data_IF_867855996666
#
_entry.id   IF_867855996666
#
_cell.length_a   1.000
_cell.length_b   1.000
_cell.length_c   1.000
_cell.angle_alpha   90.00
_cell.angle_beta   90.00
_cell.angle_gamma   90.00
#
_symmetry.space_group_name_H-M   'P 1'
#
loop_
_entity.id
_entity.type
_entity.pdbx_description
1 polymer ?
#
# COMPACT_ATOMS: atom_id res chain seq x y z
N UNK A 1 32.84 23.09 -39.54
CA UNK A 1 33.44 21.66 -39.04
C UNK A 1 34.02 22.07 -37.30
N UNK A 2 33.44 21.99 -36.47
CA UNK A 2 33.20 22.07 -34.95
C UNK A 2 31.97 21.21 -33.85
N UNK A 3 32.60 20.04 -33.49
CA UNK A 3 31.84 19.35 -32.35
C UNK A 3 31.95 17.63 -32.36
N UNK A 4 33.01 17.36 -32.52
CA UNK A 4 32.55 15.99 -32.59
C UNK A 4 33.40 15.11 -31.10
N UNK A 5 33.53 16.12 -30.47
CA UNK A 5 34.85 15.47 -29.31
C UNK A 5 33.64 15.64 -28.17
N UNK A 6 32.48 16.17 -27.99
CA UNK A 6 31.17 16.59 -27.00
C UNK A 6 30.30 14.53 -27.02
N UNK A 7 30.43 14.82 -28.21
CA UNK A 7 29.78 12.82 -28.06
C UNK A 7 30.51 11.97 -28.20
N UNK A 8 31.57 11.82 -27.70
CA UNK A 8 32.36 10.82 -27.46
C UNK A 8 32.43 10.73 -25.96
N UNK A 9 32.27 11.81 -24.93
CA UNK A 9 31.95 11.83 -23.78
C UNK A 9 30.75 11.21 -22.89
N UNK A 10 29.65 12.05 -24.07
CA UNK A 10 28.35 10.74 -24.00
C UNK A 10 28.20 9.16 -23.69
N UNK A 11 28.74 8.89 -25.09
CA UNK A 11 28.57 7.78 -25.13
C UNK A 11 29.72 6.98 -23.75
N UNK A 12 30.79 7.38 -23.73
CA UNK A 12 31.52 6.89 -22.31
C UNK A 12 30.85 7.19 -20.97
N UNK A 13 30.07 8.15 -21.21
CA UNK A 13 29.17 7.93 -19.30
C UNK A 13 27.86 7.00 -19.63
N UNK A 14 27.49 6.58 -20.47
CA UNK A 14 26.35 5.98 -20.73
C UNK A 14 26.86 4.03 -20.24
N UNK A 15 28.15 4.06 -20.95
CA UNK A 15 28.58 2.98 -20.74
C UNK A 15 29.43 2.61 -19.02
N UNK A 16 29.92 3.79 -18.72
CA UNK A 16 29.68 3.38 -16.91
C UNK A 16 29.07 3.03 -16.68
N UNK A 17 27.91 3.93 -16.50
CA UNK A 17 26.20 3.97 -15.99
C UNK A 17 25.97 2.58 -15.72
N UNK A 18 25.91 2.16 -17.12
CA UNK A 18 25.24 0.95 -17.99
C UNK A 18 26.14 -0.48 -16.87
N UNK A 19 27.66 -0.24 -16.70
CA UNK A 19 28.19 -1.52 -15.93
C UNK A 19 27.94 -1.05 -14.92
N UNK A 20 27.94 -0.26 -14.23
CA UNK A 20 28.00 -0.04 -12.50
C UNK A 20 26.33 -0.41 -11.77
N UNK A 21 25.24 -0.21 -12.88
CA UNK A 21 24.18 -0.93 -12.68
C UNK A 21 23.57 -2.63 -12.50
N UNK A 22 25.05 -3.25 -13.71
CA UNK A 22 25.46 -4.46 -13.97
C UNK A 22 25.69 -5.61 -12.59
N UNK A 23 26.99 -4.11 -11.75
CA UNK A 23 27.49 -4.84 -11.01
C UNK A 23 26.73 -4.88 -9.95
N UNK A 24 25.82 -3.69 -9.30
CA UNK A 24 25.08 -4.00 -8.21
C UNK A 24 23.87 -5.04 -7.92
N UNK A 25 23.93 -6.41 -9.00
CA UNK A 25 23.13 -7.14 -8.72
C UNK A 25 23.06 -8.16 -7.40
N UNK A 26 24.85 -8.73 -7.07
CA UNK A 26 25.09 -9.46 -6.80
C UNK A 26 25.19 -9.29 -4.71
N UNK A 27 24.52 -7.64 -4.28
CA UNK A 27 24.69 -7.72 -2.55
C UNK A 27 23.83 -8.89 -1.89
N UNK A 28 24.07 -10.37 -1.33
CA UNK A 28 24.00 -11.07 -0.94
C UNK A 28 22.48 -10.84 0.57
N UNK A 29 21.48 -10.89 0.71
CA UNK A 29 20.81 -10.85 1.56
C UNK A 29 21.56 -10.81 3.22
N UNK A 30 21.92 -9.76 3.79
CA UNK A 30 22.11 -9.32 4.91
C UNK A 30 21.31 -10.71 6.25
N UNK A 31 21.91 -11.56 6.95
CA UNK A 31 21.19 -12.11 7.54
C UNK A 31 21.49 -11.74 8.60
N UNK A 32 20.13 -10.99 9.20
CA UNK A 32 19.43 -10.61 9.87
C UNK A 32 19.34 -11.83 11.24
N UNK A 33 20.24 -12.13 12.26
CA UNK A 33 20.05 -13.22 13.37
C UNK A 33 19.06 -12.10 14.02
N UNK A 34 17.82 -12.69 14.33
CA UNK A 34 16.59 -12.17 15.02
C UNK A 34 17.11 -13.35 16.77
N UNK A 35 17.34 -12.45 17.73
CA UNK A 35 18.09 -13.68 19.00
C UNK A 35 16.44 -13.81 19.73
N UNK A 36 15.72 -14.60 19.49
CA UNK A 36 14.69 -15.24 19.78
C UNK A 36 14.40 -15.27 21.37
N UNK A 37 14.45 -14.16 22.10
CA UNK A 37 13.89 -14.79 23.18
C UNK A 37 12.26 -14.82 23.27
N UNK A 38 12.03 -16.68 24.15
CA UNK A 38 10.78 -16.73 24.17
C UNK A 38 10.05 -16.14 25.68
N UNK A 39 9.02 -15.84 25.49
CA UNK A 39 8.10 -16.33 26.61
C UNK A 39 6.85 -17.09 26.89
N UNK A 40 7.42 -18.25 27.44
CA UNK A 40 6.03 -19.42 27.96
C UNK A 40 4.55 -18.80 27.60
N UNK A 41 4.17 -20.15 27.35
CA UNK A 41 2.75 -19.99 27.22
C UNK A 41 1.42 -19.79 29.15
N UNK A 42 0.64 -19.34 27.90
CA UNK A 42 -0.34 -19.61 29.65
C UNK A 42 -1.66 -20.60 28.96
N UNK A 43 -2.13 -21.28 29.74
CA UNK A 43 -3.47 -22.35 29.39
C UNK A 43 -4.33 -21.49 29.11
N UNK A 44 -5.32 -21.97 28.28
CA UNK A 44 -6.79 -22.14 27.72
C UNK A 44 -7.59 -22.28 29.25
N UNK A 45 -8.38 -21.37 29.46
CA UNK A 45 -9.75 -21.26 29.72
C UNK A 45 -11.05 -21.34 29.07
N UNK A 46 -11.93 -22.13 28.82
CA UNK A 46 -13.10 -21.95 27.91
C UNK A 46 -14.21 -21.98 29.22
N UNK A 47 -14.44 -20.42 28.62
CA UNK A 47 -15.56 -19.90 29.48
C UNK A 47 -16.69 -20.16 28.44
N UNK A 48 -17.45 -21.11 28.39
CA UNK A 48 -19.27 -20.71 27.23
C UNK A 48 -20.07 -20.14 28.01
N UNK A 49 -20.27 -18.67 27.48
CA UNK A 49 -21.57 -18.27 27.40
C UNK A 49 -22.20 -18.17 26.41
N UNK A 50 -23.74 -18.81 26.72
CA UNK A 50 -24.79 -18.56 25.68
C UNK A 50 -25.39 -17.07 26.23
N UNK A 51 -25.10 -16.86 24.77
CA UNK A 51 -26.21 -15.42 24.78
C UNK A 51 -27.85 -15.25 24.21
N UNK A 52 -28.56 -15.35 24.71
CA UNK A 52 -30.18 -15.64 24.32
C UNK A 52 -30.22 -14.13 23.59
N UNK A 53 -30.47 -14.27 22.39
CA UNK A 53 -30.94 -13.80 21.17
C UNK A 53 -32.91 -13.71 21.42
N UNK A 54 -32.96 -12.44 21.94
CA UNK A 54 -34.55 -11.67 21.78
C UNK A 54 -34.75 -10.95 20.73
N UNK A 55 -35.68 -11.28 19.84
CA UNK A 55 -36.49 -10.39 19.23
C UNK A 55 -36.58 -8.94 19.56
N UNK A 56 -36.41 -8.35 19.01
CA UNK A 56 -37.42 -6.84 18.86
C UNK A 56 -37.15 -6.58 17.37
N UNK A 57 -38.24 -6.09 16.54
CA UNK A 57 -38.42 -5.87 15.82
C UNK A 57 -39.08 -4.71 15.95
N UNK A 58 -39.09 -3.38 15.72
CA UNK A 58 -39.98 -2.19 14.71
C UNK A 58 -39.25 -1.51 14.13
N UNK A 59 -39.47 -1.05 12.85
CA UNK A 59 -38.99 -0.28 11.58
C UNK A 59 -39.79 1.54 12.30
N UNK A 60 -39.30 2.03 12.22
CA UNK A 60 -39.46 3.85 11.70
C UNK A 60 -38.33 3.77 11.07
N UNK A 61 -38.81 4.72 9.88
CA UNK A 61 -37.67 5.19 8.46
C UNK A 61 -37.37 6.30 8.39
N UNK A 62 -36.92 6.67 7.63
CA UNK A 62 -36.33 8.19 7.07
C UNK A 62 -35.39 8.81 7.90
N UNK A 63 -34.19 8.15 7.69
CA UNK A 63 -32.67 9.37 7.86
C UNK A 63 -31.83 8.63 6.67
N UNK A 64 -32.13 9.06 5.14
CA UNK A 64 -31.10 8.79 3.96
C UNK A 64 -29.26 9.33 4.03
N UNK A 65 -28.99 9.21 5.02
CA UNK A 65 -27.63 9.03 5.26
C UNK A 65 -27.23 7.64 5.45
N UNK A 66 -27.59 6.35 4.78
CA UNK A 66 -27.05 5.17 5.24
C UNK A 66 -25.47 5.06 4.47
N UNK A 67 -24.64 5.70 5.55
CA UNK A 67 -23.45 5.39 5.63
C UNK A 67 -23.18 3.57 5.51
N UNK A 68 -23.26 3.52 4.16
CA UNK A 68 -23.04 1.90 3.61
C UNK A 68 -21.24 1.77 4.19
N UNK A 69 -21.62 1.48 5.73
CA UNK A 69 -20.60 0.81 6.55
C UNK A 69 -20.15 -0.39 5.80
N UNK A 70 -19.01 -0.83 5.22
CA UNK A 70 -18.42 -2.30 4.57
C UNK A 70 -18.46 -3.31 5.65
N UNK A 71 -20.07 -4.49 5.50
CA UNK A 71 -20.26 -5.75 6.24
C UNK A 71 -19.23 -6.44 5.18
N UNK A 72 -18.64 -7.37 6.21
CA UNK A 72 -17.70 -8.27 5.83
C UNK A 72 -18.68 -9.48 5.41
N UNK A 73 -18.59 -10.13 4.39
CA UNK A 73 -19.42 -11.46 4.24
C UNK A 73 -18.62 -12.27 4.66
N UNK A 74 -17.20 -12.79 4.86
CA UNK A 74 -16.68 -13.87 5.11
C UNK A 74 -14.93 -13.47 5.61
N UNK A 75 -14.44 -14.16 5.91
CA UNK A 75 -12.99 -14.58 6.54
C UNK A 75 -12.22 -13.56 6.07
N UNK A 76 -12.45 -13.87 4.38
CA UNK A 76 -11.07 -12.88 3.60
C UNK A 76 -11.41 -11.25 3.66
N UNK A 77 -12.94 -11.05 3.51
CA UNK A 77 -13.36 -9.88 3.88
C UNK A 77 -13.25 -9.09 5.25
N UNK A 78 -13.41 -9.82 6.28
CA UNK A 78 -12.85 -9.35 7.42
C UNK A 78 -11.21 -8.70 7.13
N UNK A 79 -10.24 -9.71 6.60
CA UNK A 79 -9.05 -9.30 6.23
C UNK A 79 -8.94 -7.78 5.50
N UNK A 80 -9.90 -8.36 4.70
CA UNK A 80 -9.72 -6.98 3.79
C UNK A 80 -10.35 -5.56 4.50
N UNK A 81 -11.52 -5.64 5.17
CA UNK A 81 -11.48 -4.25 5.82
C UNK A 81 -10.36 -4.11 6.82
N UNK A 82 -9.97 -4.98 7.65
CA UNK A 82 -8.97 -4.58 8.62
C UNK A 82 -7.38 -4.15 8.23
N UNK A 83 -6.95 -4.84 6.71
CA UNK A 83 -5.61 -3.92 5.80
C UNK A 83 -6.17 -2.47 5.75
N UNK A 84 -8.11 -2.91 4.88
CA UNK A 84 -8.21 -1.35 4.59
C UNK A 84 -8.38 0.11 6.00
N UNK A 85 -8.43 -0.76 7.25
CA UNK A 85 -8.85 0.04 8.47
C UNK A 85 -7.20 0.15 8.59
N UNK A 86 -6.10 -0.54 8.81
CA UNK A 86 -4.81 -0.15 9.07
C UNK A 86 -4.21 1.00 8.27
N UNK A 87 -4.56 1.24 6.78
CA UNK A 87 -4.56 1.61 5.60
C UNK A 87 -4.87 3.27 6.37
N UNK A 88 -6.36 3.46 6.85
CA UNK A 88 -7.06 4.14 7.27
C UNK A 88 -6.27 5.03 8.14
N UNK A 89 -5.84 4.18 9.52
CA UNK A 89 -4.66 4.76 11.12
C UNK A 89 -3.18 5.06 10.52
N UNK A 90 -3.06 4.82 9.16
CA UNK A 90 -1.66 5.35 8.96
C UNK A 90 -1.83 7.09 7.69
N UNK A 91 -3.09 6.92 7.85
CA UNK A 91 -3.18 8.56 7.01
C UNK A 91 -2.96 9.51 7.43
N UNK A 92 -3.00 9.64 8.89
CA UNK A 92 -2.50 10.72 9.80
C UNK A 92 -0.81 11.23 9.49
N UNK A 93 -0.89 12.76 9.15
CA UNK A 93 1.04 13.13 8.80
C UNK A 93 1.45 12.71 9.57
N UNK A 94 1.50 12.88 10.97
CA UNK A 94 2.10 12.87 12.00
C UNK A 94 2.56 11.21 11.80
N UNK A 95 2.11 9.75 12.10
CA UNK A 95 2.60 8.69 12.24
C UNK A 95 3.91 8.12 11.19
N UNK A 96 4.46 7.52 12.34
CA UNK A 96 5.79 7.26 11.59
C UNK A 96 5.73 5.59 11.58
N UNK A 97 6.23 5.15 10.79
CA UNK A 97 7.25 3.90 10.36
C UNK A 97 7.04 2.74 11.22
N UNK A 98 7.30 2.84 12.73
CA UNK A 98 7.32 2.10 13.97
C UNK A 98 6.31 2.06 14.46
N UNK A 99 5.04 3.15 14.48
CA UNK A 99 3.54 2.99 14.66
C UNK A 99 2.98 1.94 13.64
N UNK A 100 3.22 1.89 12.11
CA UNK A 100 2.40 1.12 11.88
C UNK A 100 2.81 -0.18 12.08
N UNK A 101 4.45 -0.54 12.03
CA UNK A 101 5.13 -1.72 12.38
C UNK A 101 4.39 -2.38 13.79
N UNK A 102 4.38 -1.54 14.52
CA UNK A 102 3.86 -2.05 16.08
C UNK A 102 2.27 -2.46 15.87
N UNK A 103 1.57 -1.70 15.11
CA UNK A 103 0.30 -2.13 14.15
C UNK A 103 0.23 -3.14 13.84
N UNK A 104 1.07 -3.69 13.05
CA UNK A 104 1.12 -4.70 12.14
C UNK A 104 1.35 -5.71 12.89
N UNK A 105 2.34 -5.90 14.01
CA UNK A 105 3.07 -6.65 14.46
C UNK A 105 1.83 -7.03 15.46
N UNK A 106 0.74 -6.30 16.05
CA UNK A 106 -0.23 -6.55 17.15
C UNK A 106 -1.77 -7.32 15.89
N UNK A 107 -1.68 -7.06 14.78
CA UNK A 107 -1.98 -8.20 13.71
C UNK A 107 -1.86 -9.29 13.38
N UNK A 108 -0.61 -9.89 13.66
CA UNK A 108 0.20 -10.93 13.78
C UNK A 108 0.36 -11.26 12.42
N UNK A 109 1.14 -9.72 11.77
CA UNK A 109 1.44 -9.74 10.17
C UNK A 109 2.76 -10.00 10.20
N UNK A 110 3.99 -10.02 10.97
CA UNK A 110 4.97 -10.61 11.36
C UNK A 110 5.79 -9.27 10.38
N UNK A 111 5.66 -8.39 10.66
CA UNK A 111 6.66 -6.77 9.99
C UNK A 111 7.90 -6.75 9.95
N UNK A 112 8.84 -6.44 8.61
CA UNK A 112 9.86 -6.28 8.75
C UNK A 112 10.15 -4.53 8.40
N UNK A 113 11.01 -4.27 8.82
CA UNK A 113 11.36 -2.67 8.52
C UNK A 113 12.86 -2.56 8.34
N UNK A 114 13.15 -2.04 6.65
CA UNK A 114 14.35 -2.44 6.44
C UNK A 114 14.46 -0.88 5.87
N UNK A 115 15.94 -0.26 5.91
CA UNK A 115 16.23 1.12 6.18
C UNK A 115 17.55 1.41 5.32
N UNK A 116 17.39 2.37 4.22
CA UNK A 116 18.23 2.37 3.09
C UNK A 116 17.87 3.79 3.13
N UNK A 117 19.67 4.05 3.02
CA UNK A 117 20.01 5.09 2.65
C UNK A 117 20.93 5.62 1.40
N UNK A 118 20.94 7.32 0.60
CA UNK A 118 20.89 7.59 -0.43
C UNK A 118 21.64 9.00 -0.26
N UNK A 119 22.73 9.68 -0.77
CA UNK A 119 22.63 10.89 -0.81
C UNK A 119 21.86 11.93 -2.25
N UNK A 120 20.84 11.19 -2.78
CA UNK A 120 20.29 12.17 -3.06
C UNK A 120 18.64 11.79 -3.02
N UNK A 121 18.22 10.82 -2.85
CA UNK A 121 16.95 10.75 -1.91
C UNK A 121 16.54 10.64 -1.04
N UNK A 122 17.79 10.81 0.09
CA UNK A 122 17.78 10.89 1.70
C UNK A 122 17.18 9.61 2.25
N UNK A 123 17.14 9.13 3.52
CA UNK A 123 16.92 8.06 4.05
C UNK A 123 15.07 7.93 3.94
N UNK A 124 14.76 6.64 3.63
CA UNK A 124 13.64 5.30 2.81
C UNK A 124 13.94 4.49 4.09
N UNK A 125 12.70 4.05 4.35
CA UNK A 125 12.05 3.45 5.58
C UNK A 125 11.00 2.21 4.46
N UNK A 126 11.11 1.11 4.28
CA UNK A 126 10.37 -0.37 3.86
C UNK A 126 9.71 -0.67 5.05
N UNK A 127 8.62 -0.82 4.81
CA UNK A 127 7.67 -1.86 5.63
C UNK A 127 7.01 -2.69 4.98
N UNK A 128 7.22 -4.53 5.55
CA UNK A 128 7.02 -5.34 4.57
C UNK A 128 6.24 -6.44 5.69
N UNK A 129 5.17 -7.07 5.66
CA UNK A 129 4.91 -8.20 6.53
C UNK A 129 5.22 -9.70 5.60
N UNK A 130 5.86 -10.55 6.65
CA UNK A 130 6.13 -11.86 6.79
C UNK A 130 5.06 -13.31 6.34
N UNK A 131 3.96 -12.26 7.12
CA UNK A 131 2.73 -13.77 7.25
C UNK A 131 1.54 -12.03 6.46
N UNK A 132 0.70 -13.31 5.71
CA UNK A 132 -0.93 -12.57 5.25
C UNK A 132 -2.04 -13.18 6.02
N UNK A 133 -2.86 -12.13 6.48
CA UNK A 133 -3.98 -12.66 6.66
C UNK A 133 -4.85 -13.35 5.31
N UNK A 134 -5.61 -14.54 5.98
CA UNK A 134 -7.07 -14.79 4.72
C UNK A 134 -7.31 -13.68 3.14
N UNK A 135 -6.90 -14.18 2.18
CA UNK A 135 -7.46 -13.87 0.86
C UNK A 135 -6.57 -12.30 0.32
N UNK A 136 -5.15 -11.58 1.72
CA UNK A 136 -4.41 -10.78 1.19
C UNK A 136 -3.00 -10.91 0.92
N UNK A 137 -2.80 -10.12 0.56
CA UNK A 137 -0.83 -10.42 0.21
C UNK A 137 -0.19 -9.21 0.22
N UNK A 138 0.94 -9.37 -0.13
CA UNK A 138 2.50 -8.28 -0.25
C UNK A 138 1.74 -6.94 0.71
N UNK A 139 1.47 -7.07 1.78
CA UNK A 139 1.33 -5.80 2.12
C UNK A 139 3.18 -5.03 2.24
N UNK A 140 2.97 -3.33 2.01
CA UNK A 140 4.28 -2.89 1.60
C UNK A 140 3.96 -1.49 1.80
N UNK A 141 4.27 -0.79 2.42
CA UNK A 141 4.58 0.87 2.72
C UNK A 141 6.18 1.53 2.55
N UNK A 142 6.52 2.47 2.25
CA UNK A 142 7.26 3.61 2.19
C UNK A 142 6.91 4.55 2.68
N UNK A 143 8.21 4.58 2.99
CA UNK A 143 8.48 6.34 4.64
C UNK A 143 9.72 6.98 3.92
N UNK A 144 9.97 8.27 3.60
CA UNK A 144 10.71 9.17 3.71
C UNK A 144 11.12 9.54 4.57
N UNK A 145 12.46 10.43 5.05
CA UNK A 145 12.76 11.37 5.96
C UNK A 145 13.15 13.02 5.12
N UNK A 146 12.16 13.95 5.40
CA UNK A 146 12.02 15.34 5.06
C UNK A 146 13.36 15.64 5.72
N UNK A 147 13.42 17.21 5.20
CA UNK A 147 14.97 18.26 5.61
C UNK A 147 14.25 18.34 7.30
N UNK A 148 13.55 18.85 7.70
CA UNK A 148 13.15 18.35 8.64
C UNK A 148 13.60 17.28 9.81
N UNK A 149 13.69 16.38 9.31
CA UNK A 149 14.04 15.01 10.15
C UNK A 149 12.73 14.36 10.72
N UNK A 150 11.83 14.47 10.08
CA UNK A 150 10.65 14.00 10.05
C UNK A 150 10.24 12.90 8.64
N UNK A 151 9.92 11.59 9.21
CA UNK A 151 9.05 10.45 8.17
C UNK A 151 8.08 11.29 7.59
N UNK A 152 7.81 10.85 6.73
CA UNK A 152 6.55 10.99 5.97
C UNK A 152 5.91 9.87 5.00
N UNK A 153 4.86 9.13 5.19
CA UNK A 153 4.27 8.07 4.30
C UNK A 153 4.64 8.53 2.77
N UNK A 154 4.97 8.07 1.76
CA UNK A 154 5.01 8.48 0.16
C UNK A 154 4.14 7.13 -0.32
N UNK A 155 3.89 5.98 -0.02
CA UNK A 155 3.14 5.09 -0.42
C UNK A 155 2.66 4.32 0.69
N UNK A 156 1.34 2.93 0.68
CA UNK A 156 1.52 1.94 1.52
C UNK A 156 0.28 1.01 0.00
N UNK A 157 0.20 -0.33 0.50
CA UNK A 157 -0.47 -0.57 -0.62
C UNK A 157 -0.75 -1.69 0.12
N UNK A 158 -1.83 -2.73 -0.15
CA UNK A 158 -2.06 -4.23 -0.08
C UNK A 158 -2.56 -4.80 -1.35
N UNK A 159 -2.31 -5.76 -1.37
CA UNK A 159 -3.26 -6.85 -2.49
C UNK A 159 -4.29 -7.47 -1.73
N UNK A 160 -5.49 -8.16 -2.34
CA UNK A 160 -6.63 -8.68 -1.85
C UNK A 160 -6.76 -9.69 -3.32
N UNK A 161 -7.11 -11.12 -3.03
CA UNK A 161 -7.68 -11.96 -4.04
C UNK A 161 -8.58 -11.40 -5.17
N UNK A 162 -7.95 -12.12 -6.51
CA UNK A 162 -9.26 -11.84 -7.13
C UNK A 162 -10.37 -12.71 -7.34
N UNK A 163 -11.35 -12.38 -8.58
CA UNK A 163 -12.65 -12.99 -8.31
C UNK A 163 -13.70 -12.43 -8.57
N UNK A 164 -15.10 -12.94 -8.88
CA UNK A 164 -16.50 -12.53 -9.13
C UNK A 164 -16.72 -11.19 -8.17
N UNK A 165 -16.63 -9.56 -8.63
CA UNK A 165 -17.29 -8.49 -7.25
C UNK A 165 -16.27 -8.38 -6.96
N UNK A 166 -14.80 -9.02 -6.27
CA UNK A 166 -13.82 -8.39 -5.67
C UNK A 166 -13.15 -7.11 -5.77
N UNK A 167 -13.49 -6.61 -6.99
CA UNK A 167 -13.27 -5.16 -6.99
C UNK A 167 -14.02 -4.22 -6.75
N UNK A 168 -15.67 -4.97 -6.75
CA UNK A 168 -16.69 -3.98 -6.15
C UNK A 168 -16.76 -4.05 -4.35
N UNK A 169 -16.06 -5.06 -3.79
CA UNK A 169 -16.02 -5.35 -2.61
C UNK A 169 -14.77 -4.72 -2.03
N UNK A 170 -13.64 -4.26 -2.81
CA UNK A 170 -12.63 -3.76 -2.33
C UNK A 170 -12.83 -2.29 -2.24
N UNK A 171 -13.94 -1.58 -3.60
CA UNK A 171 -14.32 -0.22 -3.94
C UNK A 171 -15.08 -0.14 -2.19
N UNK A 172 -16.27 -0.95 -1.47
CA UNK A 172 -16.83 -0.32 -0.84
C UNK A 172 -15.76 -0.50 0.50
N UNK A 173 -14.97 -1.74 0.95
CA UNK A 173 -14.10 -1.31 1.30
C UNK A 173 -13.24 -0.02 1.57
N UNK A 174 -12.71 0.41 0.08
CA UNK A 174 -12.03 1.68 0.60
C UNK A 174 -13.18 3.10 0.89
N UNK A 175 -14.29 3.02 0.72
CA UNK A 175 -15.37 3.63 1.34
C UNK A 175 -14.96 4.31 2.66
N UNK A 176 -14.55 3.41 3.51
CA UNK A 176 -14.26 4.00 4.95
C UNK A 176 -13.10 4.51 5.39
N UNK A 177 -12.19 4.32 4.19
CA UNK A 177 -10.78 4.93 4.62
C UNK A 177 -10.85 6.79 5.09
N UNK A 178 -11.70 7.48 3.87
CA UNK A 178 -12.50 8.64 4.05
C UNK A 178 -14.05 9.28 3.62
N UNK A 179 -14.26 10.01 3.51
CA UNK A 179 -15.19 10.42 2.83
C UNK A 179 -15.56 10.35 1.61
N UNK A 180 -14.75 9.60 0.63
CA UNK A 180 -14.96 9.24 -0.75
C UNK A 180 -15.82 10.59 -1.64
N UNK A 181 -15.86 11.24 -2.14
CA UNK A 181 -16.85 11.52 -3.60
C UNK A 181 -16.98 10.98 -4.25
N UNK A 182 -17.07 11.41 -5.40
CA UNK A 182 -16.82 11.02 -6.95
C UNK A 182 -15.26 10.81 -7.10
N UNK A 183 -15.29 9.71 -7.61
CA UNK A 183 -13.98 9.37 -8.06
C UNK A 183 -13.58 10.43 -9.29
N UNK A 184 -11.98 10.82 -9.33
CA UNK A 184 -11.18 11.31 -10.44
C UNK A 184 -11.35 10.49 -11.35
N UNK A 185 -11.03 9.42 -11.51
CA UNK A 185 -10.16 8.86 -12.96
C UNK A 185 -11.41 7.08 -12.44
N UNK A 186 -12.11 6.59 -13.46
CA UNK A 186 -12.85 5.17 -12.90
C UNK A 186 -13.00 4.58 -14.59
N UNK A 187 -12.39 3.51 -14.45
CA UNK A 187 -12.84 2.42 -15.82
C UNK A 187 -12.82 0.58 -14.76
N UNK A 188 -12.88 -0.09 -15.77
CA UNK A 188 -13.53 -1.31 -15.65
C UNK A 188 -12.70 -2.10 -14.43
N UNK A 189 -11.38 -1.82 -14.11
CA UNK A 189 -10.19 -2.14 -13.63
C UNK A 189 -9.39 -1.38 -12.68
N UNK A 190 -9.93 -0.23 -12.88
CA UNK A 190 -9.41 0.87 -12.24
C UNK A 190 -10.01 2.39 -11.38
N UNK A 191 -9.51 2.61 -10.10
CA UNK A 191 -10.32 4.09 -9.39
C UNK A 191 -9.66 4.35 -9.11
N UNK A 192 -9.60 5.98 -8.98
CA UNK A 192 -8.68 6.86 -7.87
C UNK A 192 -9.63 7.59 -7.67
N UNK A 193 -9.34 7.99 -6.00
CA UNK A 193 -10.05 9.61 -5.39
C UNK A 193 -9.01 10.20 -4.96
N UNK A 194 -9.22 11.50 -5.05
CA UNK A 194 -8.40 12.74 -4.26
C UNK A 194 -8.69 12.23 -2.59
N UNK A 195 -7.96 12.09 -1.53
CA UNK A 195 -8.27 12.11 -0.18
C UNK A 195 -8.70 13.47 0.83
N UNK A 196 -7.15 14.07 -0.20
CA UNK A 196 -6.54 15.35 0.78
C UNK A 196 -6.42 15.87 -1.06
N UNK A 197 -5.71 17.49 -0.75
CA UNK A 197 -4.35 18.01 -1.81
C UNK A 197 -3.05 17.23 -2.11
N UNK A 198 -2.22 16.97 -0.83
CA UNK A 198 -1.38 15.82 -1.23
C UNK A 198 -1.44 14.43 -1.40
N UNK A 199 -2.86 13.77 -1.05
CA UNK A 199 -2.83 11.98 -1.05
C UNK A 199 -4.26 11.86 -2.08
N UNK A 200 -4.02 11.08 -2.67
CA UNK A 200 -4.77 9.54 -3.38
C UNK A 200 -5.03 8.54 -2.60
N UNK A 201 -6.15 7.61 -2.98
CA UNK A 201 -6.43 6.29 -2.71
C UNK A 201 -6.82 5.74 -4.26
N UNK A 202 -6.00 4.73 -4.80
CA UNK A 202 -6.43 3.85 -6.02
C UNK A 202 -6.65 2.41 -5.54
N UNK A 203 -7.66 1.86 -6.38
CA UNK A 203 -7.73 0.55 -6.50
C UNK A 203 -7.72 -0.30 -8.41
N UNK A 204 -7.08 -1.01 -8.07
CA UNK A 204 -6.53 -1.50 -9.57
C UNK A 204 -6.75 -3.00 -9.46
N UNK A 205 -7.29 -3.68 -10.52
CA UNK A 205 -7.40 -5.19 -11.24
C UNK A 205 -5.93 -5.46 -11.72
N UNK A 206 -4.93 -6.14 -11.28
CA UNK A 206 -3.19 -6.11 -11.87
C UNK A 206 -3.50 -7.29 -12.37
N UNK A 207 -3.41 -6.95 -13.90
CA UNK A 207 -3.13 -7.84 -14.93
C UNK A 207 -1.98 -8.40 -15.06
N UNK A 208 -1.56 -9.28 -16.16
CA UNK A 208 -0.32 -9.62 -16.40
C UNK A 208 0.95 -8.85 -17.01
N UNK A 209 0.38 -7.77 -17.49
CA UNK A 209 1.77 -6.37 -17.60
C UNK A 209 1.84 -6.09 -15.95
N UNK A 210 1.49 -5.80 -15.39
CA UNK A 210 1.35 -5.36 -14.79
C UNK A 210 1.99 -6.08 -13.07
N UNK A 211 2.28 -7.64 -13.73
CA UNK A 211 2.72 -8.85 -12.74
C UNK A 211 4.33 -8.92 -13.02
N UNK A 212 4.53 -9.45 -14.46
CA UNK A 212 5.57 -9.93 -14.72
C UNK A 212 6.54 -9.34 -14.58
N UNK A 213 6.94 -7.99 -14.27
CA UNK A 213 8.42 -6.99 -14.13
C UNK A 213 8.44 -6.33 -12.65
N UNK A 214 6.95 -6.74 -12.17
CA UNK A 214 7.28 -6.37 -10.46
C UNK A 214 8.75 -6.64 -9.45
N UNK A 215 9.56 -5.81 -9.19
CA UNK A 215 10.64 -5.81 -8.64
C UNK A 215 10.64 -6.32 -6.93
N UNK A 216 9.39 -6.18 -6.64
CA UNK A 216 9.61 -6.75 -4.90
C UNK A 216 8.93 -8.35 -4.87
N UNK A 217 7.46 -8.68 -5.59
CA UNK A 217 7.13 -9.62 -5.51
C UNK A 217 7.38 -10.50 -6.30
N UNK A 218 7.20 -12.32 -6.14
CA UNK A 218 7.29 -12.72 -7.46
C UNK A 218 5.32 -13.17 -7.58
N UNK A 219 5.83 -13.24 -8.57
CA UNK A 219 3.96 -13.27 -9.08
C UNK A 219 3.85 -14.47 -10.37
N UNK A 220 3.10 -15.10 -10.30
CA UNK A 220 2.49 -16.53 -10.96
C UNK A 220 1.47 -15.94 -12.16
N UNK A 221 1.25 -16.92 -12.72
CA UNK A 221 -0.36 -16.61 -14.27
C UNK A 221 -1.44 -16.93 -13.00
N UNK A 222 -1.32 -17.12 -12.02
CA UNK A 222 -2.72 -17.43 -11.39
C UNK A 222 -2.62 -16.06 -10.37
N UNK A 223 -1.86 -15.20 -10.27
CA UNK A 223 -1.68 -13.88 -9.38
C UNK A 223 -2.72 -13.04 -10.75
N UNK A 224 -2.52 -13.07 -11.41
CA UNK A 224 -3.74 -12.16 -12.92
C UNK A 224 -5.09 -12.22 -12.08
N UNK A 225 -5.58 -10.59 -11.96
CA UNK A 225 -6.75 -10.20 -11.93
C UNK A 225 -6.87 -9.77 -9.91
N UNK A 226 -5.95 -9.81 -9.28
CA UNK A 226 -5.47 -9.65 -7.91
C UNK A 226 -5.86 -8.08 -8.04
N UNK A 227 -6.20 -8.02 -6.80
CA UNK A 227 -6.90 -6.40 -6.51
C UNK A 227 -5.99 -5.57 -5.53
N UNK A 228 -5.37 -4.69 -6.09
CA UNK A 228 -3.98 -4.07 -5.16
C UNK A 228 -4.88 -2.66 -5.05
N UNK A 229 -5.14 -2.38 -3.63
CA UNK A 229 -5.64 -1.09 -2.64
C UNK A 229 -4.33 -0.55 -2.14
N UNK A 230 -4.25 0.89 -2.87
CA UNK A 230 -2.91 1.82 -2.37
C UNK A 230 -3.81 3.47 -2.09
N UNK A 231 -2.70 3.70 -1.22
CA UNK A 231 -2.25 5.00 -0.66
C UNK A 231 -1.21 5.61 -1.27
N UNK A 232 -1.23 6.55 -1.94
CA UNK A 232 -0.20 7.58 -2.45
C UNK A 232 -0.21 8.82 -2.39
N UNK A 233 1.13 9.30 -1.80
CA UNK A 233 1.24 10.93 -2.44
C UNK A 233 1.43 11.36 -3.15
N UNK A 234 0.59 12.16 -3.97
CA UNK A 234 0.81 12.85 -5.00
C UNK A 234 2.24 13.40 -5.31
N UNK A 235 2.24 12.78 -6.54
CA UNK A 235 4.16 13.38 -6.74
C UNK A 235 4.09 14.06 -8.56
N UNK A 236 3.15 14.71 -8.61
CA UNK A 236 3.18 15.49 -9.68
C UNK A 236 1.48 15.96 -9.43
N UNK A 237 1.73 17.27 -9.09
CA UNK A 237 0.53 18.39 -9.50
C UNK A 237 1.02 18.89 -10.98
N UNK A 238 0.04 19.24 -11.86
CA UNK A 238 -0.02 19.31 -13.08
C UNK A 238 0.27 20.79 -13.37
N UNK A 239 1.39 21.71 -12.58
CA UNK A 239 1.96 22.71 -13.20
C UNK A 239 2.45 22.74 -14.19
N UNK A 240 1.84 22.15 -15.47
CA UNK A 240 2.03 22.91 -17.00
C UNK A 240 0.43 22.99 -17.53
N UNK A 241 1.05 24.57 -16.60
CA UNK A 241 0.11 25.49 -17.33
C UNK A 241 1.06 25.77 -17.94
N UNK A 242 1.03 25.58 -19.27
CA UNK A 242 1.90 26.65 -20.40
C UNK A 242 0.82 27.67 -20.38
N UNK A 243 1.67 28.98 -19.61
CA UNK A 243 1.50 30.26 -20.14
C UNK A 243 1.65 30.52 -21.84
N UNK A 244 0.75 30.40 -22.67
CA UNK A 244 -0.01 30.88 -24.08
C UNK A 244 0.28 32.17 -23.85
N UNK A 245 1.05 32.89 -23.69
CA UNK A 245 0.97 34.60 -23.89
C UNK A 245 0.65 34.52 -25.71
N UNK A 246 -0.62 34.84 -25.92
CA UNK A 246 -1.13 35.42 -26.80
C UNK A 246 -0.39 36.65 -27.77
N UNK A 247 0.78 36.82 -28.33
CA UNK A 247 1.19 38.03 -28.76
C UNK A 247 0.39 38.14 -29.78
#
# INVERSE_FOLDING_TARGET
MKNSKSVKFIVLAILIFGVWSYLKKDQLPLEVTLESEQPNSPSEQSNDQKIDLSKSSDSESHSSNANNFFVAQNKEEESLGLMTQILKDSLPLEKESQDLVRELDNNQLSPELARDSNPYTGDMMIVRTKRNLPGTRYFHAQYFVGEDGKEFLQHMSFEFKGGAGAFDRAISAAQTLAQLGAPVKKTKDFIQWNISENREVWIKIMGEKDLIDDPYNAYTKADVGTIRVAVEKKIHDDQHQDHVENE
#
